data_IF_853228286263
#
_entry.id   IF_853228286263
#
_cell.length_a   1.000
_cell.length_b   1.000
_cell.length_c   1.000
_cell.angle_alpha   90.00
_cell.angle_beta   90.00
_cell.angle_gamma   90.00
#
_symmetry.space_group_name_H-M   'P 1'
#
loop_
_entity.id
_entity.type
_entity.pdbx_description
1 polymer ?
#
# COMPACT_ATOMS: atom_id res chain seq x y z
N UNK A 1 59.97 -45.25 5.55
CA UNK A 1 59.10 -46.14 5.42
C UNK A 1 58.11 -45.16 6.76
N UNK A 2 56.66 -44.93 6.50
CA UNK A 2 55.83 -44.34 7.31
C UNK A 2 56.03 -43.50 8.77
N UNK A 3 54.88 -42.74 8.98
CA UNK A 3 53.75 -42.83 8.61
C UNK A 3 52.99 -41.10 8.08
N UNK A 4 52.03 -41.12 7.65
CA UNK A 4 51.64 -39.53 7.46
C UNK A 4 50.34 -39.45 8.60
N UNK A 5 50.12 -38.68 8.87
CA UNK A 5 49.16 -38.16 9.71
C UNK A 5 48.13 -38.46 10.33
N UNK A 6 48.59 -38.81 11.42
CA UNK A 6 47.20 -38.67 12.87
C UNK A 6 46.74 -37.50 12.70
N UNK A 7 45.75 -36.38 12.56
CA UNK A 7 45.39 -35.59 12.96
C UNK A 7 44.25 -36.01 14.54
N UNK A 8 44.65 -35.56 15.37
CA UNK A 8 44.52 -36.17 16.55
C UNK A 8 43.46 -35.84 16.96
N UNK A 9 42.24 -35.85 16.81
CA UNK A 9 40.82 -35.37 17.46
C UNK A 9 39.75 -34.38 17.09
N UNK A 10 38.93 -34.18 16.09
CA UNK A 10 38.36 -33.31 16.92
C UNK A 10 37.46 -33.00 18.33
N UNK A 11 37.89 -31.20 18.62
CA UNK A 11 37.10 -31.06 19.84
C UNK A 11 35.67 -30.47 19.68
N UNK A 12 34.72 -31.55 20.07
CA UNK A 12 33.45 -31.39 19.96
C UNK A 12 33.29 -30.18 21.12
N UNK A 13 33.28 -29.10 21.19
CA UNK A 13 32.59 -28.12 22.14
C UNK A 13 31.23 -27.91 22.11
N UNK A 14 30.41 -29.10 22.70
CA UNK A 14 29.18 -29.02 22.88
C UNK A 14 28.81 -27.86 23.67
N UNK A 15 28.29 -26.48 22.67
CA UNK A 15 27.30 -25.58 23.70
C UNK A 15 26.07 -26.34 24.21
N UNK A 16 25.93 -26.22 25.68
CA UNK A 16 24.72 -26.54 26.10
C UNK A 16 23.38 -25.72 25.48
N UNK A 17 22.54 -26.39 24.62
CA UNK A 17 21.51 -25.79 24.02
C UNK A 17 20.59 -24.81 25.09
N UNK A 18 20.81 -25.37 26.78
CA UNK A 18 20.29 -24.50 27.42
C UNK A 18 20.66 -22.81 27.46
N UNK A 19 21.89 -22.77 26.44
CA UNK A 19 22.36 -21.07 26.23
C UNK A 19 21.35 -20.10 25.48
N UNK A 20 20.76 -21.57 24.37
CA UNK A 20 20.25 -20.75 22.83
C UNK A 20 18.61 -20.42 23.43
N UNK A 21 18.57 -21.77 24.27
CA UNK A 21 16.64 -21.78 24.99
C UNK A 21 16.70 -20.09 25.65
N UNK A 22 17.41 -19.99 26.72
CA UNK A 22 16.97 -19.03 27.65
C UNK A 22 16.77 -17.78 26.89
N UNK A 23 17.31 -17.40 25.77
CA UNK A 23 17.31 -16.39 24.56
C UNK A 23 15.93 -16.31 23.40
N UNK A 24 15.76 -17.73 23.19
CA UNK A 24 14.69 -17.95 22.35
C UNK A 24 13.09 -17.18 22.44
N UNK A 25 12.91 -16.91 23.90
CA UNK A 25 11.61 -16.76 24.31
C UNK A 25 11.19 -15.13 23.57
N UNK A 26 11.78 -14.18 23.60
CA UNK A 26 11.93 -13.05 23.17
C UNK A 26 12.12 -12.87 21.89
N UNK A 27 12.48 -14.13 21.17
CA UNK A 27 13.13 -13.58 19.81
C UNK A 27 11.49 -13.63 19.13
N UNK A 28 10.35 -14.65 19.73
CA UNK A 28 9.27 -15.03 19.18
C UNK A 28 8.19 -13.93 19.34
N UNK A 29 8.50 -13.23 20.56
CA UNK A 29 7.36 -12.35 20.97
C UNK A 29 7.95 -10.73 20.02
N UNK A 30 9.09 -10.73 19.60
CA UNK A 30 9.60 -9.53 19.19
C UNK A 30 9.29 -9.64 17.41
N UNK A 31 9.18 -11.04 17.03
CA UNK A 31 8.77 -11.15 15.95
C UNK A 31 7.00 -11.32 15.86
N UNK A 32 6.48 -11.13 16.68
CA UNK A 32 4.99 -11.41 16.20
C UNK A 32 4.55 -10.06 16.70
N UNK A 33 5.79 -9.16 17.49
CA UNK A 33 5.30 -7.67 17.72
C UNK A 33 5.39 -7.15 16.55
N UNK A 34 6.60 -7.19 15.42
CA UNK A 34 6.83 -6.65 14.12
C UNK A 34 5.62 -7.23 13.13
N UNK A 35 5.44 -8.28 13.25
CA UNK A 35 4.00 -8.84 12.09
C UNK A 35 3.13 -8.11 12.68
N UNK A 36 2.25 -8.09 13.84
CA UNK A 36 1.23 -7.33 14.39
C UNK A 36 1.40 -5.91 13.42
N UNK A 37 2.57 -5.08 13.99
CA UNK A 37 2.44 -3.54 13.52
C UNK A 37 2.85 -3.31 12.03
N UNK A 38 3.57 -4.27 11.62
CA UNK A 38 3.24 -4.04 9.91
C UNK A 38 2.16 -4.47 9.32
N UNK A 39 1.50 -5.41 9.70
CA UNK A 39 -0.24 -5.78 9.39
C UNK A 39 -0.86 -4.62 9.65
N UNK A 40 -1.03 -3.68 10.87
CA UNK A 40 -1.88 -2.53 10.92
C UNK A 40 -1.40 -1.21 10.29
N UNK A 41 0.19 -1.20 9.66
CA UNK A 41 0.82 -0.12 9.04
C UNK A 41 -0.18 -0.50 7.70
N UNK A 42 0.20 -1.72 7.35
CA UNK A 42 -0.66 -1.75 5.99
C UNK A 42 -1.83 -1.53 5.70
N UNK A 43 -2.95 -2.08 6.55
CA UNK A 43 -4.15 -1.77 6.96
C UNK A 43 -4.36 0.01 6.95
N UNK A 44 -3.91 0.25 7.89
CA UNK A 44 -3.81 2.06 7.89
C UNK A 44 -3.38 2.44 6.26
N UNK A 45 -2.23 2.21 5.45
CA UNK A 45 -1.80 2.64 4.49
C UNK A 45 -3.12 2.07 3.38
N UNK A 46 -3.57 1.14 3.10
CA UNK A 46 -5.02 0.86 2.16
C UNK A 46 -5.68 1.64 2.37
N UNK A 47 -6.43 1.61 3.89
CA UNK A 47 -7.55 2.92 4.08
C UNK A 47 -6.83 4.39 3.49
N UNK A 48 -5.61 4.85 3.97
CA UNK A 48 -5.28 6.02 3.15
C UNK A 48 -5.26 6.42 1.79
N UNK A 49 -4.67 4.93 0.91
CA UNK A 49 -4.85 4.98 -0.35
C UNK A 49 -6.10 4.84 -0.98
N UNK A 50 -6.86 4.11 -0.43
CA UNK A 50 -8.49 3.92 -1.11
C UNK A 50 -9.71 5.11 -1.01
N UNK A 51 -9.09 6.02 0.29
CA UNK A 51 -9.84 7.26 0.24
C UNK A 51 -9.12 8.51 -0.15
N UNK A 52 -7.82 8.81 -0.62
CA UNK A 52 -7.19 9.33 -1.14
C UNK A 52 -6.57 9.23 -2.41
N UNK A 53 -6.74 8.58 -3.33
CA UNK A 53 -7.09 7.92 -4.52
C UNK A 53 -7.92 6.84 -5.11
N UNK A 54 -8.09 5.89 -4.64
CA UNK A 54 -9.00 5.38 -5.56
C UNK A 54 -10.57 5.79 -5.36
N UNK A 55 -11.37 6.07 -4.11
CA UNK A 55 -12.10 6.52 -4.05
C UNK A 55 -12.55 7.84 -5.19
N UNK A 56 -11.44 8.74 -4.91
CA UNK A 56 -11.77 10.05 -6.14
C UNK A 56 -11.65 9.50 -7.50
N UNK A 57 -10.82 8.62 -7.95
CA UNK A 57 -10.60 8.25 -9.38
C UNK A 57 -12.02 7.17 -9.58
N UNK A 58 -12.70 6.53 -8.90
CA UNK A 58 -13.60 5.81 -8.79
C UNK A 58 -14.84 6.84 -8.99
N UNK A 59 -15.19 7.95 -8.46
CA UNK A 59 -16.13 9.11 -8.57
C UNK A 59 -15.59 10.02 -9.83
N UNK A 60 -14.80 10.21 -10.59
CA UNK A 60 -14.46 10.63 -12.02
C UNK A 60 -14.95 9.89 -12.72
N UNK A 61 -14.45 8.40 -12.70
CA UNK A 61 -15.28 7.66 -13.45
C UNK A 61 -16.17 6.91 -13.96
N UNK A 62 -17.29 7.04 -12.88
CA UNK A 62 -18.78 7.14 -12.70
C UNK A 62 -19.06 8.46 -13.30
N UNK A 63 -18.71 9.62 -13.13
CA UNK A 63 -19.15 10.97 -13.46
C UNK A 63 -19.03 11.20 -15.10
N UNK A 64 -17.90 10.86 -15.61
CA UNK A 64 -17.63 10.50 -16.91
C UNK A 64 -18.56 9.18 -18.06
N UNK A 65 -18.74 8.53 -17.06
CA UNK A 65 -20.05 7.24 -17.91
C UNK A 65 -21.15 8.32 -17.92
N UNK A 66 -21.75 8.77 -16.93
CA UNK A 66 -22.81 9.56 -17.14
C UNK A 66 -22.62 10.82 -17.89
N UNK A 67 -21.79 11.25 -18.18
CA UNK A 67 -21.69 12.35 -19.14
C UNK A 67 -21.57 11.80 -20.72
N UNK A 68 -20.85 10.90 -20.89
CA UNK A 68 -20.64 9.67 -21.63
C UNK A 68 -22.30 9.62 -22.57
N UNK A 69 -23.45 9.29 -21.35
CA UNK A 69 -24.61 9.17 -22.27
C UNK A 69 -25.87 10.34 -22.13
N UNK A 70 -24.85 12.04 -21.86
CA UNK A 70 -25.43 12.94 -22.40
C UNK A 70 -25.85 13.47 -20.80
N UNK A 71 -25.67 12.71 -19.90
CA UNK A 71 -26.24 13.63 -18.15
C UNK A 71 -24.87 14.81 -18.23
N UNK A 72 -24.70 15.83 -18.13
CA UNK A 72 -23.90 16.66 -17.92
C UNK A 72 -24.68 17.73 -17.05
N UNK A 73 -25.69 18.12 -16.10
CA UNK A 73 -25.99 18.31 -14.72
C UNK A 73 -25.35 17.43 -13.51
N UNK A 74 -24.50 16.98 -13.29
CA UNK A 74 -23.75 16.35 -12.42
C UNK A 74 -22.37 16.96 -11.83
N UNK A 75 -22.67 16.97 -10.68
CA UNK A 75 -21.97 17.74 -9.54
C UNK A 75 -20.93 17.16 -8.88
N UNK A 76 -19.60 17.69 -9.87
CA UNK A 76 -18.06 16.97 -9.27
C UNK A 76 -17.31 17.12 -8.24
N UNK A 77 -18.06 16.77 -7.04
CA UNK A 77 -17.38 17.57 -5.74
C UNK A 77 -15.68 16.36 -5.39
N UNK A 78 -15.10 16.43 -5.58
CA UNK A 78 -13.96 16.25 -5.35
C UNK A 78 -13.05 16.99 -4.17
N UNK A 79 -12.90 17.28 -2.92
CA UNK A 79 -11.90 18.39 -2.15
C UNK A 79 -10.56 17.61 -1.61
N UNK A 80 -9.72 17.46 -3.15
CA UNK A 80 -8.21 17.13 -2.81
C UNK A 80 -7.20 18.35 -3.05
N UNK A 81 -5.91 18.65 -2.40
CA UNK A 81 -4.94 19.61 -2.65
C UNK A 81 -3.87 19.24 -3.16
N UNK A 82 -3.98 17.67 -3.94
CA UNK A 82 -3.11 17.28 -4.52
C UNK A 82 -3.07 17.48 -6.39
N UNK A 83 -2.75 15.97 -6.72
CA UNK A 83 -2.92 16.14 -8.64
C UNK A 83 -4.49 15.17 -8.59
N UNK A 84 -4.71 14.82 -7.86
CA UNK A 84 -6.08 14.38 -7.95
C UNK A 84 -6.74 15.54 -7.78
N UNK A 85 -6.68 16.90 -7.26
CA UNK A 85 -7.36 17.75 -7.09
C UNK A 85 -7.24 18.43 -7.94
N UNK A 86 -6.13 18.96 -8.81
CA UNK A 86 -5.88 19.47 -9.97
C UNK A 86 -6.69 18.68 -11.44
N UNK A 87 -6.60 17.37 -11.58
CA UNK A 87 -7.50 16.48 -12.31
C UNK A 87 -8.89 16.77 -12.18
N UNK A 88 -9.31 16.74 -10.71
CA UNK A 88 -10.92 16.93 -10.71
C UNK A 88 -11.31 18.43 -11.19
N UNK A 89 -10.53 19.36 -11.40
CA UNK A 89 -10.80 20.71 -11.81
C UNK A 89 -10.73 21.23 -12.85
N UNK A 90 -9.69 20.15 -13.56
CA UNK A 90 -9.05 20.13 -15.32
C UNK A 90 -10.67 19.14 -15.92
N UNK A 91 -11.04 18.21 -15.24
CA UNK A 91 -12.31 17.20 -15.42
C UNK A 91 -13.59 18.10 -15.68
N UNK A 92 -13.45 18.82 -14.40
CA UNK A 92 -14.95 19.69 -14.26
C UNK A 92 -15.06 20.82 -15.44
N UNK A 93 -14.17 21.80 -15.62
CA UNK A 93 -13.76 22.70 -16.62
C UNK A 93 -14.27 21.97 -18.42
N UNK A 94 -13.51 21.02 -18.50
CA UNK A 94 -13.98 19.85 -19.47
C UNK A 94 -15.80 20.11 -19.51
N UNK A 95 -16.28 19.25 -18.87
CA UNK A 95 -18.32 19.31 -18.37
C UNK A 95 -18.77 20.13 -19.01
N UNK A 96 -18.24 21.61 -18.34
CA UNK A 96 -18.34 23.08 -18.49
C UNK A 96 -18.68 23.40 -19.70
N UNK A 97 -17.90 22.99 -20.33
CA UNK A 97 -17.21 23.50 -21.79
C UNK A 97 -18.36 22.57 -22.39
N UNK A 98 -18.47 21.44 -22.67
CA UNK A 98 -19.55 20.46 -23.07
C UNK A 98 -20.73 21.00 -22.93
N UNK A 99 -21.13 21.24 -21.74
CA UNK A 99 -22.56 21.58 -21.58
C UNK A 99 -22.71 23.01 -22.19
N UNK A 100 -21.68 24.17 -22.59
CA UNK A 100 -21.85 25.12 -22.87
C UNK A 100 -22.22 24.74 -24.37
N UNK A 101 -21.45 23.99 -25.17
CA UNK A 101 -21.37 23.59 -26.54
C UNK A 101 -23.02 23.10 -26.95
N UNK A 102 -23.15 22.49 -25.85
CA UNK A 102 -24.97 21.79 -25.96
C UNK A 102 -25.82 22.91 -26.09
N UNK A 103 -25.99 23.77 -25.24
CA UNK A 103 -26.85 24.32 -25.09
C UNK A 103 -26.93 25.93 -26.45
N UNK A 104 -25.41 25.51 -26.71
CA UNK A 104 -25.83 26.35 -28.29
C UNK A 104 -26.14 25.72 -29.70
N UNK A 105 -27.07 24.83 -29.24
CA UNK A 105 -27.85 24.43 -30.89
C UNK A 105 -28.86 24.72 -29.87
#
# INVERSE_FOLDING_TARGET
MLNKGEQAGDIRLGIPVQVINDEAGPILLNSIAVMLASFVLAVLLSIVLARGITGPIEKLTKTADEISKGNLDMEIEIKSKDEIGELSEAFHRMVVSLKFMKKKK
#
